data_IF_178397075314
#
_entry.id   IF_178397075314
#
_cell.length_a   1.000
_cell.length_b   1.000
_cell.length_c   1.000
_cell.angle_alpha   90.00
_cell.angle_beta   90.00
_cell.angle_gamma   90.00
#
_symmetry.space_group_name_H-M   'P 1'
#
loop_
_entity.id
_entity.type
_entity.pdbx_description
1 polymer ?
#
# COMPACT_ATOMS: atom_id res chain seq x y z
N UNK A 1 14.91 24.25 -16.19
CA UNK A 1 14.83 22.89 -15.34
C UNK A 1 14.21 22.33 -16.20
N UNK A 2 14.84 20.56 -15.86
CA UNK A 2 13.92 19.86 -16.28
C UNK A 2 13.21 18.89 -16.09
N UNK A 3 12.11 19.40 -16.80
CA UNK A 3 10.69 18.81 -16.20
C UNK A 3 10.24 17.55 -16.21
N UNK A 4 11.57 17.02 -16.98
CA UNK A 4 11.29 15.40 -17.28
C UNK A 4 11.50 14.53 -16.64
N UNK A 5 11.20 13.73 -15.39
CA UNK A 5 12.48 12.70 -14.84
C UNK A 5 12.94 11.77 -15.64
N UNK A 6 14.23 11.94 -15.60
CA UNK A 6 15.06 10.79 -16.15
C UNK A 6 14.91 9.51 -15.96
N UNK A 7 14.71 8.71 -17.16
CA UNK A 7 14.15 6.88 -16.99
C UNK A 7 15.07 6.37 -15.70
N UNK A 8 16.26 7.01 -15.44
CA UNK A 8 16.99 6.32 -14.65
C UNK A 8 16.33 6.88 -13.12
N UNK A 9 15.41 7.64 -12.91
CA UNK A 9 14.30 8.13 -11.64
C UNK A 9 13.23 7.13 -11.67
N UNK A 10 13.16 7.14 -12.94
CA UNK A 10 11.68 5.57 -12.82
C UNK A 10 12.60 4.17 -12.35
N UNK A 11 13.40 3.96 -12.83
CA UNK A 11 14.24 2.46 -12.01
C UNK A 11 14.67 3.08 -10.11
N UNK A 12 14.76 3.75 -9.68
CA UNK A 12 15.64 4.10 -8.55
C UNK A 12 14.24 4.33 -7.82
N UNK A 13 12.45 4.54 -8.19
CA UNK A 13 11.58 4.80 -8.01
C UNK A 13 10.71 3.62 -7.51
N UNK A 14 11.31 2.30 -8.16
CA UNK A 14 10.40 0.62 -8.97
C UNK A 14 11.38 0.46 -7.65
N UNK A 15 12.82 0.22 -7.87
CA UNK A 15 14.00 -0.18 -6.98
C UNK A 15 12.67 0.13 -5.02
N UNK A 16 13.33 1.33 -5.06
CA UNK A 16 12.16 2.20 -3.75
C UNK A 16 10.84 1.44 -3.46
N UNK A 17 10.87 1.30 -4.23
CA UNK A 17 8.50 0.61 -4.43
C UNK A 17 8.84 -0.59 -3.64
N UNK A 18 9.49 -1.69 -4.36
CA UNK A 18 9.86 -2.90 -3.49
C UNK A 18 9.79 -2.69 -1.85
N UNK A 19 10.72 -1.63 -1.45
CA UNK A 19 11.11 -2.21 -0.23
C UNK A 19 10.13 -1.23 0.76
N UNK A 20 9.31 -0.10 0.04
CA UNK A 20 8.49 0.87 0.85
C UNK A 20 7.13 0.46 0.47
N UNK A 21 6.60 -0.34 -0.22
CA UNK A 21 4.90 -1.32 -0.66
C UNK A 21 4.67 -1.43 0.64
N UNK A 22 4.91 -2.24 1.36
CA UNK A 22 4.65 -2.81 2.99
C UNK A 22 4.43 -1.96 4.28
N UNK A 23 5.53 -1.04 4.20
CA UNK A 23 5.47 -0.04 5.24
C UNK A 23 4.61 0.57 5.24
N UNK A 24 4.47 1.21 3.87
CA UNK A 24 3.51 2.54 3.46
C UNK A 24 1.83 1.36 3.42
N UNK A 25 1.96 0.23 3.12
CA UNK A 25 0.34 -0.26 2.93
C UNK A 25 0.33 0.10 5.00
N UNK A 26 1.22 -0.87 5.63
CA UNK A 26 0.83 -0.43 7.36
C UNK A 26 0.77 0.69 7.66
N UNK A 27 1.78 1.79 6.93
CA UNK A 27 1.24 3.16 7.68
C UNK A 27 -0.29 3.80 7.26
N UNK A 28 -0.99 3.04 6.05
CA UNK A 28 -1.87 3.55 5.42
C UNK A 28 -3.22 3.04 6.12
N UNK A 29 -2.69 1.82 6.70
CA UNK A 29 -3.90 0.67 7.21
C UNK A 29 -4.20 1.70 8.90
N UNK A 30 -2.96 2.02 10.04
CA UNK A 30 -2.63 2.43 11.00
C UNK A 30 -3.27 3.95 10.74
N UNK A 31 -2.92 4.92 9.64
CA UNK A 31 -3.37 6.01 9.56
C UNK A 31 -5.17 6.15 9.30
N UNK A 32 -5.92 5.55 8.75
CA UNK A 32 -7.47 5.14 8.49
C UNK A 32 -8.21 4.60 9.51
N UNK A 33 -7.32 3.62 10.00
CA UNK A 33 -8.18 2.97 11.71
C UNK A 33 -7.78 3.64 12.96
N UNK A 34 -6.52 3.86 13.07
CA UNK A 34 -5.65 4.14 14.25
C UNK A 34 -5.43 3.17 14.64
N UNK A 35 -4.87 3.18 16.36
CA UNK A 35 -4.88 1.95 17.10
C UNK A 35 -5.64 1.36 17.11
N UNK A 36 -6.93 0.88 16.65
CA UNK A 36 -7.84 0.20 16.76
C UNK A 36 -8.10 -0.81 15.86
N UNK A 37 -7.46 -2.23 16.13
CA UNK A 37 -7.91 -3.43 15.91
C UNK A 37 -8.86 -4.16 15.66
N UNK A 38 -10.02 -3.55 14.61
CA UNK A 38 -11.60 -4.38 15.23
C UNK A 38 -11.54 -5.67 14.32
N UNK A 39 -11.38 -6.76 14.50
CA UNK A 39 -11.79 -8.25 14.39
C UNK A 39 -13.90 -8.22 14.01
N UNK A 40 -14.31 -7.85 13.54
CA UNK A 40 -16.28 -7.82 13.15
C UNK A 40 -17.07 -8.30 14.53
N UNK A 41 -16.82 -9.55 15.48
CA UNK A 41 -17.08 -9.21 16.92
C UNK A 41 -16.16 -8.62 18.24
N UNK A 42 -14.80 -8.50 17.75
CA UNK A 42 -14.04 -7.88 19.02
C UNK A 42 -12.91 -6.90 18.25
N UNK A 43 -13.25 -5.66 19.47
CA UNK A 43 -12.53 -4.61 18.88
C UNK A 43 -11.26 -4.17 20.32
N UNK A 44 -10.49 -4.32 19.85
CA UNK A 44 -8.91 -4.34 20.76
C UNK A 44 -8.92 -2.37 20.41
N UNK A 45 -9.08 -2.12 21.00
CA UNK A 45 -8.39 -0.56 21.26
C UNK A 45 -7.31 -0.01 22.32
N UNK A 46 -6.05 0.77 21.94
CA UNK A 46 -5.48 1.27 23.35
C UNK A 46 -5.92 2.08 24.60
N UNK A 47 -6.49 1.58 25.60
CA UNK A 47 -6.87 1.89 26.87
C UNK A 47 -6.35 2.96 27.56
N UNK A 48 -6.19 4.33 27.10
CA UNK A 48 -5.56 5.28 27.84
C UNK A 48 -5.51 5.48 29.66
N UNK A 49 -6.60 4.60 30.16
CA UNK A 49 -6.32 4.53 31.49
C UNK A 49 -5.78 3.11 32.27
N UNK A 50 -5.01 2.84 31.05
CA UNK A 50 -4.25 1.06 31.43
C UNK A 50 -2.95 2.00 32.08
N UNK A 51 -2.56 0.97 33.01
CA UNK A 51 -1.11 0.87 33.39
C UNK A 51 0.05 1.05 32.71
N UNK A 52 1.05 1.46 32.88
CA UNK A 52 2.45 2.27 31.75
C UNK A 52 2.81 0.79 30.90
N UNK A 53 2.66 -0.42 31.56
CA UNK A 53 3.27 -1.69 30.99
C UNK A 53 1.83 -2.16 30.19
N UNK A 54 0.94 -2.62 30.77
CA UNK A 54 -0.36 -2.78 29.56
C UNK A 54 -0.54 -1.79 28.54
N UNK A 55 -0.41 -0.48 28.39
CA UNK A 55 -0.50 0.70 27.95
C UNK A 55 0.08 0.59 26.46
N UNK A 56 1.88 0.34 26.93
CA UNK A 56 2.68 -0.33 25.89
C UNK A 56 2.46 -1.56 25.19
N UNK A 57 1.97 -2.60 25.99
CA UNK A 57 1.98 -4.07 25.43
C UNK A 57 0.80 -3.60 24.33
N UNK A 58 -0.59 -3.40 25.02
CA UNK A 58 -1.81 -3.02 23.69
C UNK A 58 -1.02 -2.44 22.44
N UNK A 59 -0.04 -1.00 22.48
CA UNK A 59 0.27 -0.54 21.10
C UNK A 59 1.31 -1.55 20.37
N UNK A 60 1.96 -2.31 21.24
CA UNK A 60 2.51 -3.11 20.55
C UNK A 60 1.85 -4.55 19.93
N UNK A 61 1.11 -5.08 20.39
CA UNK A 61 0.09 -5.71 19.67
C UNK A 61 -0.46 -5.37 18.92
N UNK A 62 -0.78 -4.28 18.76
CA UNK A 62 -2.13 -3.75 17.54
C UNK A 62 -0.87 -3.36 16.47
N UNK A 63 0.04 -3.24 16.60
CA UNK A 63 1.44 -2.85 15.56
C UNK A 63 1.74 -3.83 14.90
N UNK A 64 2.12 -5.14 15.16
CA UNK A 64 2.45 -6.08 15.25
C UNK A 64 0.93 -6.66 14.79
N UNK A 65 0.15 -7.01 15.16
CA UNK A 65 -1.01 -7.05 14.01
C UNK A 65 -1.32 -6.92 13.09
N UNK A 66 -1.22 -5.55 12.84
CA UNK A 66 -1.68 -4.69 11.76
C UNK A 66 -0.33 -4.97 11.15
N UNK A 67 0.63 -5.06 11.17
CA UNK A 67 1.78 -5.41 9.99
C UNK A 67 1.79 -6.47 9.33
N UNK A 68 1.53 -7.89 10.69
CA UNK A 68 0.96 -9.22 9.85
C UNK A 68 -0.36 -9.42 8.77
N UNK A 69 -0.99 -8.24 9.21
CA UNK A 69 -2.29 -8.27 8.15
C UNK A 69 -1.44 -7.64 7.21
N UNK A 70 -0.81 -6.32 7.06
CA UNK A 70 -0.67 -5.77 5.57
C UNK A 70 0.29 -6.93 5.14
N UNK A 71 1.62 -7.82 5.80
CA UNK A 71 2.12 -8.67 5.07
C UNK A 71 1.64 -9.47 4.25
N UNK A 72 0.94 -10.22 4.80
CA UNK A 72 -0.34 -10.96 4.41
C UNK A 72 -0.96 -10.30 3.01
N UNK A 73 -1.93 -8.99 2.95
CA UNK A 73 -1.60 -8.33 1.89
C UNK A 73 -0.80 -8.40 0.93
N UNK A 74 0.61 -8.02 0.97
CA UNK A 74 1.53 -7.81 0.47
C UNK A 74 1.69 -9.22 -0.22
N UNK A 75 1.73 -10.59 0.27
CA UNK A 75 2.40 -11.62 -0.41
C UNK A 75 1.10 -11.66 -1.14
N UNK A 76 -0.28 -12.15 -0.65
CA UNK A 76 -1.78 -12.32 -1.55
C UNK A 76 -1.00 -11.03 -2.67
N UNK A 77 -0.69 -10.30 -2.81
CA UNK A 77 -0.87 -9.20 -4.09
C UNK A 77 0.27 -10.21 -4.94
N UNK A 78 1.27 -10.27 -4.55
CA UNK A 78 2.62 -10.56 -5.05
C UNK A 78 2.14 -12.10 -5.68
N UNK A 79 1.68 -12.90 -5.25
CA UNK A 79 0.75 -13.99 -5.68
C UNK A 79 0.32 -13.83 -7.03
N UNK A 80 -0.98 -12.88 -6.39
CA UNK A 80 -2.32 -12.67 -7.46
C UNK A 80 -1.36 -11.90 -9.16
N UNK A 81 -0.39 -11.23 -8.42
CA UNK A 81 0.60 -10.95 -10.02
C UNK A 81 1.27 -12.08 -10.77
N UNK A 82 1.66 -12.72 -9.88
CA UNK A 82 2.64 -13.96 -10.97
C UNK A 82 1.46 -14.62 -11.18
N UNK A 83 0.20 -15.13 -10.92
CA UNK A 83 -0.71 -15.47 -11.14
C UNK A 83 -1.52 -14.94 -12.57
N UNK A 84 -1.41 -13.65 -12.34
CA UNK A 84 -1.73 -12.87 -13.60
C UNK A 84 -1.13 -12.92 -14.72
N UNK A 85 0.36 -12.64 -14.38
CA UNK A 85 1.61 -12.88 -15.36
C UNK A 85 0.81 -14.19 -16.05
N UNK A 86 1.03 -15.02 -15.72
CA UNK A 86 1.04 -16.72 -16.31
C UNK A 86 0.08 -17.18 -17.11
N UNK A 87 -1.40 -16.41 -16.34
CA UNK A 87 -2.50 -16.80 -16.61
C UNK A 87 -3.52 -15.66 -17.90
N UNK A 88 -3.01 -14.63 -17.73
CA UNK A 88 -4.33 -13.42 -18.07
C UNK A 88 -3.48 -12.83 -18.98
N UNK A 89 -2.04 -12.83 -19.23
CA UNK A 89 -1.46 -12.28 -19.79
C UNK A 89 -0.94 -10.75 -20.09
N UNK A 90 0.83 -10.39 -20.06
CA UNK A 90 1.20 -9.02 -19.74
C UNK A 90 0.37 -8.04 -19.60
N UNK A 91 -0.49 -7.30 -20.43
CA UNK A 91 -1.24 -6.51 -21.15
C UNK A 91 -2.17 -6.02 -19.86
N UNK A 92 -2.49 -7.04 -18.96
CA UNK A 92 -3.50 -7.04 -17.99
C UNK A 92 -3.19 -6.25 -16.78
N UNK A 93 -1.64 -6.50 -16.46
CA UNK A 93 -1.09 -5.74 -15.13
C UNK A 93 -1.12 -4.37 -15.42
N UNK A 94 -0.45 -3.99 -17.03
CA UNK A 94 -0.33 -2.59 -17.43
C UNK A 94 -1.37 -1.90 -17.11
N UNK A 95 -2.59 -2.42 -17.22
CA UNK A 95 -4.11 -1.78 -17.39
C UNK A 95 -3.94 -1.60 -15.67
N UNK A 96 -3.74 -2.59 -14.90
CA UNK A 96 -3.86 -2.05 -13.45
C UNK A 96 -3.08 -1.07 -13.17
N UNK A 97 -1.98 -1.00 -13.59
CA UNK A 97 -0.73 -0.08 -13.17
C UNK A 97 -1.26 1.42 -13.78
N UNK A 98 -1.88 1.52 -14.81
CA UNK A 98 -2.36 2.26 -15.47
C UNK A 98 -3.80 3.11 -14.52
N UNK A 99 -4.78 2.41 -14.10
CA UNK A 99 -5.44 2.70 -13.05
C UNK A 99 -5.49 3.13 -11.68
N UNK A 100 -3.94 1.98 -11.29
CA UNK A 100 -3.79 2.61 -9.68
C UNK A 100 -3.23 3.99 -10.29
N UNK A 101 -2.36 4.42 -10.73
CA UNK A 101 -1.67 5.85 -11.19
C UNK A 101 -2.95 6.88 -11.33
N UNK A 102 -3.58 6.69 -11.98
CA UNK A 102 -4.79 7.24 -12.48
C UNK A 102 -5.31 7.51 -10.87
N UNK A 103 -5.47 7.09 -10.40
CA UNK A 103 -6.28 6.83 -8.77
C UNK A 103 -5.50 7.94 -7.61
N UNK A 104 -4.01 7.67 -7.81
CA UNK A 104 -3.18 8.08 -7.21
C UNK A 104 -3.23 10.00 -7.70
N UNK A 105 -3.10 10.32 -8.95
CA UNK A 105 -3.17 11.37 -9.83
C UNK A 105 -4.74 12.30 -9.43
N UNK A 106 -5.66 11.55 -9.10
CA UNK A 106 -6.86 11.61 -8.48
C UNK A 106 -7.47 11.96 -7.52
N UNK A 107 -6.75 11.31 -6.41
CA UNK A 107 -6.23 11.57 -5.13
C UNK A 107 -5.74 13.05 -4.98
N UNK A 108 -5.08 13.28 -5.82
CA UNK A 108 -3.85 14.07 -5.25
C UNK A 108 -4.43 15.54 -6.17
N UNK A 109 -5.35 15.34 -6.64
CA UNK A 109 -5.23 16.67 -7.45
C UNK A 109 -7.19 17.30 -7.97
N UNK A 110 -7.87 15.93 -6.89
CA UNK A 110 -9.46 16.74 -6.43
C UNK A 110 -9.55 15.91 -5.39
N UNK A 111 -8.56 16.12 -4.52
CA UNK A 111 -8.89 15.61 -2.59
C UNK A 111 -9.76 16.01 -2.40
N UNK A 112 -10.36 17.36 -2.70
CA UNK A 112 -10.96 18.46 -1.74
C UNK A 112 -12.84 17.90 -2.22
N UNK A 113 -12.45 17.25 -3.64
CA UNK A 113 -13.76 16.85 -4.19
C UNK A 113 -14.88 15.29 -4.07
N UNK A 114 -13.46 14.60 -3.34
CA UNK A 114 -13.74 13.18 -3.42
C UNK A 114 -13.61 12.76 -2.10
N UNK A 115 -13.18 13.83 -1.13
CA UNK A 115 -13.34 13.64 0.70
C UNK A 115 -15.12 13.75 1.08
N UNK A 116 -15.75 14.72 0.22
CA UNK A 116 -17.11 14.87 -0.01
C UNK A 116 -17.97 13.35 0.06
N UNK A 117 -17.42 12.55 -1.12
CA UNK A 117 -18.25 11.04 -0.98
C UNK A 117 -17.22 9.87 -0.27
N UNK A 118 -15.83 9.86 -0.12
CA UNK A 118 -15.05 8.68 0.39
C UNK A 118 -14.11 9.38 1.32
N UNK A 119 -14.06 9.30 2.36
CA UNK A 119 -13.06 9.69 3.73
C UNK A 119 -11.88 8.78 3.65
N UNK A 120 -11.39 8.43 2.45
CA UNK A 120 -10.11 8.15 2.50
C UNK A 120 -8.69 8.72 2.97
N UNK A 121 -8.06 8.46 3.44
CA UNK A 121 -6.67 9.22 4.58
C UNK A 121 -5.98 9.30 2.82
N UNK A 122 -5.49 10.83 2.75
CA UNK A 122 -4.54 10.87 1.80
C UNK A 122 -3.09 10.30 1.45
N UNK A 123 -2.60 9.38 2.64
CA UNK A 123 -1.87 8.40 2.38
C UNK A 123 -2.31 6.93 1.33
N UNK A 124 -3.40 6.86 1.38
CA UNK A 124 -4.40 6.04 0.39
C UNK A 124 -3.62 6.34 -0.75
N UNK A 125 -3.79 7.51 -1.78
CA UNK A 125 -3.63 7.93 -3.07
C UNK A 125 -1.93 7.80 -3.40
N UNK A 126 -0.90 8.07 -2.19
CA UNK A 126 0.45 8.42 -1.94
C UNK A 126 0.72 6.40 -2.43
N UNK A 127 -0.12 5.80 -1.73
CA UNK A 127 0.06 3.94 -1.57
C UNK A 127 0.20 3.58 -3.13
N UNK A 128 -1.22 4.30 -3.62
CA UNK A 128 -1.33 3.48 -4.92
C UNK A 128 -0.49 3.91 -5.76
N UNK A 129 0.60 5.02 -6.16
CA UNK A 129 1.26 5.34 -6.52
C UNK A 129 3.08 4.14 -6.39
N UNK A 130 2.79 3.80 -4.80
CA UNK A 130 4.17 2.78 -4.47
C UNK A 130 3.69 1.67 -5.27
N UNK A 131 2.54 1.32 -4.87
CA UNK A 131 2.23 0.22 -5.66
C UNK A 131 1.90 -0.39 -7.02
N UNK A 132 1.92 0.63 -7.71
CA UNK A 132 1.83 0.71 -9.38
C UNK A 132 3.55 0.05 -9.71
N UNK A 133 4.16 1.13 -8.60
CA UNK A 133 5.34 0.97 -8.81
C UNK A 133 6.38 -0.53 -8.85
N UNK A 134 5.76 -1.02 -7.63
CA UNK A 134 5.97 -2.01 -7.32
C UNK A 134 5.32 -3.13 -7.91
N UNK A 135 4.61 -3.42 -8.55
CA UNK A 135 3.62 -4.09 -9.96
C UNK A 135 4.41 -3.93 -10.76
N UNK A 136 4.88 -2.52 -11.44
CA UNK A 136 5.75 -2.89 -12.69
C UNK A 136 6.99 -3.39 -12.25
N UNK A 137 7.86 -3.01 -11.19
CA UNK A 137 9.01 -3.97 -10.74
C UNK A 137 9.15 -5.39 -11.11
N UNK A 138 7.48 -6.33 -10.24
CA UNK A 138 7.79 -7.75 -10.28
C UNK A 138 7.92 -7.96 -11.61
N UNK A 139 6.69 -7.50 -12.74
CA UNK A 139 6.89 -7.76 -13.97
C UNK A 139 7.89 -7.66 -14.64
N UNK A 140 8.78 -6.92 -14.28
CA UNK A 140 9.92 -6.56 -14.93
C UNK A 140 10.96 -7.89 -14.42
N UNK A 141 10.65 -8.00 -12.73
CA UNK A 141 12.02 -9.28 -12.49
C UNK A 141 11.10 -10.45 -13.06
N UNK A 142 10.19 -11.00 -13.50
CA UNK A 142 9.43 -12.14 -13.45
C UNK A 142 9.78 -12.30 -15.27
N UNK A 143 9.51 -11.44 -15.92
CA UNK A 143 10.26 -11.04 -17.07
C UNK A 143 12.29 -11.53 -17.67
N UNK A 144 12.76 -10.98 -16.69
CA UNK A 144 14.11 -11.09 -16.58
C UNK A 144 14.53 -12.79 -16.21
N UNK A 145 13.78 -13.47 -15.47
CA UNK A 145 13.99 -14.71 -14.95
C UNK A 145 13.02 -15.84 -15.94
N UNK A 146 12.59 -15.09 -17.16
CA UNK A 146 11.94 -16.31 -17.95
C UNK A 146 12.92 -16.58 -19.34
#
# INVERSE_FOLDING_TARGET
>A
MDVVPKISDIKNLKDLSTVLVLPLLCACYIYQTEYILSLDSFSFSVDPDSSGFWYYFQIVVIFVGKTVWAAFFSFALYMAVIYAYIYIHQSTIHLIVLILLTFGFVGVFATDRINAYLSLAPLWYYTSFVVAFFLLSMVEQIESDT
#
